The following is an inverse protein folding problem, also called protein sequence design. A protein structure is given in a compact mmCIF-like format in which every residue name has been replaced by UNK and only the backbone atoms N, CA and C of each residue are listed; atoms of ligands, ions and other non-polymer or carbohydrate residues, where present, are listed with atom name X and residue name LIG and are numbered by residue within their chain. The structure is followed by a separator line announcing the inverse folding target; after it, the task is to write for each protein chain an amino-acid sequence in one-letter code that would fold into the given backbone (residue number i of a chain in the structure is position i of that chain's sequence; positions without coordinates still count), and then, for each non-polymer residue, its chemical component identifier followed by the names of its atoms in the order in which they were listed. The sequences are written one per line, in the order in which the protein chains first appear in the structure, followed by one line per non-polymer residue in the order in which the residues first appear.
data_IF_655444021848
#
_entry.id   IF_655444021848
#
_cell.length_a   1.000
_cell.length_b   1.000
_cell.length_c   1.000
_cell.angle_alpha   90.00
_cell.angle_beta   90.00
_cell.angle_gamma   90.00
#
_symmetry.space_group_name_H-M   'P 1'
#
loop_
_entity.id
_entity.type
_entity.pdbx_description
1 polymer ?
#
# COMPACT_ATOMS: atom_id res chain seq x y z
N UNK A 1 10.07 -4.15 8.59
CA UNK A 1 8.73 -3.73 7.80
C UNK A 1 7.76 -2.81 8.57
N UNK A 2 7.37 -1.58 7.87
CA UNK A 2 6.86 -0.85 9.17
C UNK A 2 5.73 -0.45 8.26
N UNK A 3 4.34 -0.05 9.06
CA UNK A 3 2.95 -0.19 8.48
C UNK A 3 2.89 1.56 8.40
N UNK A 4 3.75 2.17 9.06
CA UNK A 4 3.49 3.84 8.58
C UNK A 4 4.02 3.33 7.28
N UNK A 5 5.32 3.32 6.70
CA UNK A 5 5.58 3.77 5.95
C UNK A 5 4.78 3.03 4.83
N UNK A 6 4.46 1.99 4.69
CA UNK A 6 3.23 1.41 4.05
C UNK A 6 2.11 2.04 3.78
N UNK A 7 1.76 2.52 4.55
CA UNK A 7 0.20 3.27 4.86
C UNK A 7 0.81 4.82 4.33
N UNK A 8 1.73 5.38 4.50
CA UNK A 8 2.06 6.59 3.15
C UNK A 8 2.40 6.59 1.97
N UNK A 9 2.88 5.15 1.54
CA UNK A 9 2.99 4.92 0.14
C UNK A 9 1.96 4.70 -0.29
N UNK A 10 1.13 4.01 0.17
CA UNK A 10 -0.70 3.67 -0.60
C UNK A 10 -1.23 4.83 -0.55
N UNK A 11 -1.09 6.02 0.55
CA UNK A 11 -1.64 7.28 0.36
C UNK A 11 -0.85 8.12 -0.94
N UNK A 12 0.48 8.14 -0.95
CA UNK A 12 1.18 9.23 -1.68
C UNK A 12 0.92 8.71 -3.20
N UNK A 13 0.69 7.57 -3.69
CA UNK A 13 0.62 7.02 -4.82
C UNK A 13 -1.12 7.08 -5.51
N UNK A 14 -2.29 7.03 -4.36
CA UNK A 14 -3.71 6.68 -4.57
C UNK A 14 -3.54 8.52 -4.75
N UNK A 15 -3.31 9.51 -4.44
CA UNK A 15 -2.95 11.06 -3.94
C UNK A 15 -2.59 11.45 -5.82
N UNK A 16 -1.59 10.73 -5.95
CA UNK A 16 -1.00 10.63 -7.94
C UNK A 16 -1.84 10.13 -8.62
N UNK A 17 -2.63 9.45 -8.71
CA UNK A 17 -3.64 8.85 -9.73
C UNK A 17 -4.66 9.70 -9.18
N UNK A 18 -5.37 10.53 -8.46
CA UNK A 18 -6.51 11.25 -8.25
C UNK A 18 -7.83 10.19 -7.47
N UNK A 19 -6.99 9.53 -6.96
CA UNK A 19 -7.87 8.09 -6.77
C UNK A 19 -8.27 8.47 -4.99
N UNK A 20 -9.87 8.47 -4.97
CA UNK A 20 -10.33 8.60 -3.64
C UNK A 20 -9.85 7.05 -2.93
N UNK A 21 -9.95 6.90 -1.29
CA UNK A 21 -9.91 5.71 -0.35
C UNK A 21 -10.89 4.22 -1.00
N UNK A 22 -12.39 5.31 -1.63
CA UNK A 22 -13.44 4.50 -1.98
C UNK A 22 -12.93 3.62 -3.36
N UNK A 23 -12.18 4.43 -4.03
CA UNK A 23 -11.83 4.01 -5.57
C UNK A 23 -10.82 2.67 -4.97
N UNK A 24 -9.61 3.02 -4.50
CA UNK A 24 -9.30 1.44 -4.06
C UNK A 24 -10.03 0.56 -3.43
N UNK A 25 -11.09 1.07 -2.10
CA UNK A 25 -11.51 -0.20 -1.94
C UNK A 25 -12.35 -1.05 -2.30
N UNK A 26 -13.14 0.14 -3.94
CA UNK A 26 -13.94 -1.00 -4.77
C UNK A 26 -13.28 -1.48 -5.92
N UNK A 27 -11.75 -1.24 -6.09
CA UNK A 27 -10.94 -1.67 -7.06
C UNK A 27 -10.48 -3.24 -6.24
N UNK A 28 -10.29 -3.95 -4.68
CA UNK A 28 -9.87 -4.47 -4.04
C UNK A 28 -10.71 -5.47 -3.42
N UNK A 29 -11.98 -4.75 -3.25
CA UNK A 29 -13.77 -5.34 -3.08
C UNK A 29 -13.35 -5.78 -1.15
N UNK A 30 -12.55 -4.76 -0.76
CA UNK A 30 -12.79 -4.23 0.56
C UNK A 30 -13.46 -3.16 1.16
N UNK A 31 -13.26 -2.71 2.44
CA UNK A 31 -14.23 -1.58 3.13
C UNK A 31 -13.27 -0.59 2.85
N UNK A 32 -13.80 0.52 2.77
CA UNK A 32 -12.86 2.22 2.84
C UNK A 32 -12.35 2.64 4.31
N UNK A 33 -12.64 1.68 5.78
CA UNK A 33 -12.68 1.54 6.77
C UNK A 33 -10.98 0.99 6.91
N UNK A 34 -10.82 -0.28 5.60
CA UNK A 34 -9.22 -1.08 5.46
C UNK A 34 -8.60 -0.68 5.32
N UNK A 35 -8.65 0.38 4.08
CA UNK A 35 -7.85 1.04 3.17
C UNK A 35 -7.87 2.35 4.39
N UNK A 36 -8.67 3.15 4.79
CA UNK A 36 -8.33 3.91 6.12
C UNK A 36 -7.01 3.95 7.27
N UNK A 37 -7.52 2.31 7.54
CA UNK A 37 -6.41 1.88 8.40
C UNK A 37 -5.25 1.64 8.06
N UNK A 38 -4.98 1.05 6.72
CA UNK A 38 -3.86 0.77 5.77
C UNK A 38 -2.85 1.70 6.03
N UNK A 39 -3.65 3.28 5.55
CA UNK A 39 -2.86 4.31 5.21
C UNK A 39 -2.54 5.41 6.68
N UNK A 40 -3.39 4.77 7.56
CA UNK A 40 -2.88 5.60 8.83
C UNK A 40 -1.83 4.60 9.78
N UNK A 41 -1.61 3.96 8.79
CA UNK A 41 -0.28 2.38 9.78
C UNK A 41 -1.12 1.87 10.58
N UNK A 42 -2.31 1.79 10.50
CA UNK A 42 -2.56 1.12 11.89
C UNK A 42 -2.42 -0.71 11.63
N UNK A 43 -2.30 -0.84 10.70
CA UNK A 43 -2.06 -2.73 10.25
C UNK A 43 -1.79 -2.57 8.83
N UNK A 44 -1.21 -3.87 8.40
CA UNK A 44 -0.90 -3.68 6.68
C UNK A 44 -1.95 -4.42 5.89
N UNK A 45 -2.18 -4.04 4.97
CA UNK A 45 -3.50 -5.30 3.93
C UNK A 45 -2.91 -6.70 4.36
N UNK A 46 -3.72 -7.37 4.08
CA UNK A 46 -3.81 -8.77 4.20
C UNK A 46 -2.55 -9.39 3.32
N UNK A 47 -1.88 -10.47 3.32
CA UNK A 47 -0.86 -10.83 2.34
C UNK A 47 -1.59 -11.25 1.29
N UNK A 48 -3.17 -12.10 1.14
CA UNK A 48 -3.79 -12.22 -0.18
C UNK A 48 -4.05 -10.59 -0.78
N UNK A 49 -3.72 -9.61 -0.31
CA UNK A 49 -3.98 -8.56 -0.85
C UNK A 49 -2.90 -7.40 -1.50
N UNK A 50 -1.48 -7.94 -1.05
CA UNK A 50 -0.45 -7.31 -1.11
C UNK A 50 -0.19 -7.06 -2.87
N UNK A 51 -0.59 -8.51 -3.29
CA UNK A 51 -0.26 -8.34 -5.09
C UNK A 51 -1.24 -7.27 -5.79
N UNK A 52 -2.22 -7.63 -5.63
CA UNK A 52 -3.26 -7.04 -6.24
C UNK A 52 -2.92 -5.43 -5.93
N UNK A 53 -2.69 -4.81 -4.83
CA UNK A 53 -2.85 -3.28 -4.48
C UNK A 53 -1.54 -3.05 -4.92
N UNK A 54 -0.63 -4.06 -5.40
CA UNK A 54 0.94 -3.46 -5.72
C UNK A 54 0.63 -2.72 -7.62
N UNK A 55 -0.26 -3.99 -8.06
CA UNK A 55 -0.60 -3.94 -9.41
C UNK A 55 -1.21 -2.86 -9.54
N UNK A 56 -2.55 -2.58 -8.78
CA UNK A 56 -3.19 -1.44 -9.22
C UNK A 56 -2.30 0.25 -8.94
N UNK A 57 -1.65 -0.02 -7.80
CA UNK A 57 -0.67 1.16 -8.14
C UNK A 57 0.85 1.19 -8.35
N UNK A 58 1.10 0.32 -9.31
CA UNK A 58 2.31 0.09 -10.14
C UNK A 58 3.25 0.03 -9.46
N UNK A 59 3.53 -0.53 -8.40
CA UNK A 59 4.77 -0.35 -7.63
C UNK A 59 5.38 -1.82 -7.44
N UNK A 60 6.42 -2.22 -7.59
CA UNK A 60 6.57 -3.84 -6.78
C UNK A 60 6.17 -4.10 -5.32
N UNK A 61 5.54 -5.38 -4.67
CA UNK A 61 5.57 -5.51 -3.59
C UNK A 61 6.47 -4.94 -2.09
N UNK A 62 7.85 -5.16 -3.01
CA UNK A 62 9.09 -5.12 -2.29
C UNK A 62 9.22 -3.56 -1.63
N UNK A 63 8.64 -2.68 -3.05
CA UNK A 63 9.11 -1.37 -2.71
C UNK A 63 7.93 -1.10 -2.05
N UNK A 64 6.54 -1.68 -1.99
CA UNK A 64 5.53 -1.23 -1.01
C UNK A 64 5.58 -1.44 0.16
N UNK A 65 6.52 -2.05 0.22
CA UNK A 65 6.69 -2.69 1.93
C UNK A 65 8.27 -1.92 2.29
N UNK A 66 8.30 -0.99 1.59
CA UNK A 66 10.32 -0.45 1.50
C UNK A 66 11.12 -1.71 2.27
N UNK A 67 11.20 -2.83 1.68
CA UNK A 67 12.45 -3.61 1.35
C UNK A 67 13.42 -3.32 0.19
N UNK A 68 13.03 -2.78 -0.92
CA UNK A 68 14.26 -2.79 -2.13
C UNK A 68 15.47 -1.61 -1.47
N UNK A 69 14.87 -0.63 -0.45
CA UNK A 69 15.86 -0.14 0.15
C UNK A 69 16.96 -1.00 1.17
N UNK A 70 16.15 -1.62 1.77
CA UNK A 70 17.12 -2.24 3.01
C UNK A 70 17.70 -3.15 2.01
N UNK A 71 17.39 -3.79 0.77
CA UNK A 71 18.84 -4.92 -0.01
C UNK A 71 19.75 -3.95 -0.14
N UNK A 72 19.29 -2.70 -1.14
CA UNK A 72 20.40 -2.10 -1.61
C UNK A 72 21.30 -1.88 -0.17
N UNK A 73 21.32 -1.56 0.75
CA UNK A 73 22.00 -1.27 1.78
C UNK A 73 23.14 -2.26 2.34
N UNK A 74 22.36 -3.53 2.09
CA UNK A 74 23.62 -5.01 2.25
C UNK A 74 24.51 -5.21 1.16
N UNK A 75 24.65 -4.72 0.39
CA UNK A 75 25.45 -4.88 -0.94
C UNK A 75 26.70 -3.91 -0.42
#
# INVERSE_FOLDING_TARGET
MDAHYTGNKITELRKSKNWTRKDIAEKLHVSVAAVSKWERGLNFPDLSLMEPLSEILEISVSELLGLENESADQV
#
